data_IF_151484328442
#
_entry.id   IF_151484328442
#
_cell.length_a   1.000
_cell.length_b   1.000
_cell.length_c   1.000
_cell.angle_alpha   90.00
_cell.angle_beta   90.00
_cell.angle_gamma   90.00
#
_symmetry.space_group_name_H-M   'P 1'
#
loop_
_entity.id
_entity.type
_entity.pdbx_description
1 polymer ?
#
# COMPACT_ATOMS: atom_id res chain seq x y z
N UNK A 1 30.72 43.37 31.81
CA UNK A 1 29.43 43.31 31.74
C UNK A 1 29.83 41.52 30.85
N UNK A 2 28.78 40.47 31.36
CA UNK A 2 28.57 39.61 31.50
C UNK A 2 28.22 39.38 29.29
N UNK A 3 29.26 38.65 27.91
CA UNK A 3 28.65 38.21 26.80
C UNK A 3 28.53 36.89 27.16
N UNK A 4 26.79 36.10 26.82
CA UNK A 4 26.42 34.80 26.85
C UNK A 4 27.19 34.46 25.71
N UNK A 5 26.67 32.84 25.47
CA UNK A 5 26.84 32.17 24.62
C UNK A 5 28.02 31.46 24.07
N UNK A 6 28.18 30.37 24.57
CA UNK A 6 28.42 29.06 24.09
C UNK A 6 27.52 28.52 23.36
N UNK A 7 28.22 28.55 21.95
CA UNK A 7 27.51 28.08 20.83
C UNK A 7 28.16 27.00 19.67
N UNK A 8 28.68 26.20 20.05
CA UNK A 8 29.04 24.71 19.41
C UNK A 8 28.44 24.75 18.24
N UNK A 9 28.81 25.26 16.82
CA UNK A 9 28.13 25.03 15.84
C UNK A 9 28.79 24.10 14.95
N UNK A 10 28.13 22.78 15.88
CA UNK A 10 28.44 21.25 14.79
C UNK A 10 27.35 21.22 13.72
N UNK A 11 28.39 20.93 12.84
CA UNK A 11 27.64 20.81 11.48
C UNK A 11 26.34 20.24 10.84
N UNK A 12 25.52 21.23 10.47
CA UNK A 12 24.48 21.23 10.19
C UNK A 12 24.29 20.51 9.18
N UNK A 13 24.53 19.16 8.85
CA UNK A 13 24.09 18.34 8.04
C UNK A 13 22.46 18.22 7.09
N UNK A 14 22.39 19.30 6.20
CA UNK A 14 20.91 19.43 6.02
C UNK A 14 20.85 18.28 4.76
N UNK A 15 21.11 16.98 4.77
CA UNK A 15 20.48 15.82 4.28
C UNK A 15 19.56 14.86 4.76
N UNK A 16 18.46 14.84 5.31
CA UNK A 16 17.24 14.00 5.06
C UNK A 16 15.99 14.97 4.54
N UNK A 17 15.67 14.74 3.51
CA UNK A 17 14.62 14.36 2.58
C UNK A 17 13.97 14.64 2.85
N UNK A 18 13.14 14.96 1.29
CA UNK A 18 13.13 14.01 0.29
C UNK A 18 13.24 14.30 -0.90
N UNK A 19 13.81 13.41 -1.65
CA UNK A 19 13.42 14.15 -3.70
C UNK A 19 11.86 13.86 -3.63
N UNK A 20 11.50 15.09 -3.49
CA UNK A 20 10.31 15.41 -4.18
C UNK A 20 10.20 15.33 -5.89
N UNK A 21 10.56 14.01 -6.37
CA UNK A 21 10.39 13.51 -7.58
C UNK A 21 8.62 13.70 -7.76
N UNK A 22 8.28 15.36 -8.35
CA UNK A 22 6.78 14.95 -8.43
C UNK A 22 6.12 14.18 -9.37
N UNK A 23 6.04 12.48 -8.78
CA UNK A 23 4.77 11.70 -8.92
C UNK A 23 3.77 12.65 -9.55
N UNK A 24 3.91 12.90 -10.97
CA UNK A 24 3.21 12.82 -11.49
C UNK A 24 2.31 11.67 -11.73
N UNK A 25 1.48 11.97 -11.39
CA UNK A 25 -0.21 10.88 -9.87
C UNK A 25 -0.62 10.34 -12.09
N UNK A 26 0.34 9.15 -12.04
CA UNK A 26 0.03 8.18 -13.41
C UNK A 26 -1.17 8.09 -12.79
N UNK A 27 -2.61 9.00 -13.49
CA UNK A 27 -3.87 8.66 -13.45
C UNK A 27 -4.50 7.37 -13.78
N UNK A 28 -3.89 6.07 -13.63
CA UNK A 28 -4.77 5.10 -14.01
C UNK A 28 -6.07 4.79 -14.32
N UNK A 29 -6.27 4.99 -15.41
CA UNK A 29 -7.66 5.89 -15.47
C UNK A 29 -8.35 4.25 -15.95
N UNK A 30 -8.97 3.63 -14.97
CA UNK A 30 -9.48 2.69 -14.31
C UNK A 30 -10.71 2.32 -13.06
N UNK A 31 -11.24 1.27 -13.22
CA UNK A 31 -12.07 1.38 -11.87
C UNK A 31 -11.42 1.32 -10.68
N UNK A 32 -11.46 2.09 -9.62
CA UNK A 32 -10.99 1.99 -8.59
C UNK A 32 -11.33 1.62 -7.35
N UNK A 33 -11.11 0.60 -6.64
CA UNK A 33 -11.76 -0.02 -5.67
C UNK A 33 -11.94 0.85 -4.48
N UNK A 34 -13.01 1.21 -4.09
CA UNK A 34 -13.69 2.28 -2.52
C UNK A 34 -13.88 1.20 -1.46
N UNK A 35 -13.67 -0.36 -1.65
CA UNK A 35 -13.51 -0.96 -0.36
C UNK A 35 -13.37 -2.63 -0.76
N UNK A 36 -12.22 -2.77 -0.43
CA UNK A 36 -12.07 -4.52 -0.56
C UNK A 36 -12.00 -5.04 0.80
N UNK A 37 -12.71 -5.82 0.92
CA UNK A 37 -13.15 -7.15 1.98
C UNK A 37 -11.58 -8.33 1.89
N UNK A 38 -11.20 -8.53 2.78
CA UNK A 38 -10.25 -9.36 2.76
C UNK A 38 -10.91 -10.87 3.05
N UNK A 39 -10.89 -11.92 2.41
CA UNK A 39 -11.90 -13.28 3.06
C UNK A 39 -11.31 -13.77 4.19
N UNK A 40 -12.26 -14.39 4.77
CA UNK A 40 -11.72 -15.21 6.21
C UNK A 40 -11.16 -16.27 5.43
N UNK A 41 -9.96 -16.81 6.61
CA UNK A 41 -9.08 -17.62 5.86
C UNK A 41 -9.79 -19.03 7.10
N UNK A 42 -9.93 -20.41 5.91
CA UNK A 42 -10.77 -21.36 5.93
C UNK A 42 -9.99 -22.25 7.46
N UNK A 43 -11.44 -22.75 8.30
CA UNK A 43 -11.15 -23.77 9.59
C UNK A 43 -10.23 -24.70 8.71
N UNK A 44 -10.40 -25.26 8.20
CA UNK A 44 -9.33 -26.85 7.93
C UNK A 44 -8.09 -26.02 7.72
N UNK A 45 -7.65 -25.39 7.21
CA UNK A 45 -6.28 -24.71 6.79
C UNK A 45 -5.74 -24.60 7.41
N UNK A 46 -7.24 -23.58 8.85
CA UNK A 46 -5.95 -23.02 10.01
C UNK A 46 -5.78 -24.05 11.44
N UNK A 47 -6.63 -25.03 11.07
CA UNK A 47 -6.11 -26.84 11.70
C UNK A 47 -5.10 -27.42 11.16
N UNK A 48 -4.50 -27.09 10.23
CA UNK A 48 -3.54 -27.88 9.72
C UNK A 48 -2.54 -26.93 9.20
N UNK A 49 -2.32 -25.53 9.89
CA UNK A 49 -1.43 -24.80 9.80
C UNK A 49 -0.62 -24.76 8.21
N UNK A 50 -1.72 -24.70 7.56
CA UNK A 50 -1.39 -24.75 5.46
C UNK A 50 -1.74 -23.33 5.51
N UNK A 51 -0.15 -22.54 4.41
CA UNK A 51 -0.98 -21.67 4.15
C UNK A 51 -0.95 -21.65 2.25
N UNK A 52 -1.18 -20.67 1.72
CA UNK A 52 -1.85 -20.82 0.04
C UNK A 52 -2.07 -19.35 -0.20
N UNK A 53 -2.14 -19.18 -1.54
CA UNK A 53 -2.45 -17.75 -2.09
C UNK A 53 -3.31 -18.81 -3.45
N UNK A 54 -4.86 -17.72 -3.51
CA UNK A 54 -5.59 -17.16 -4.34
C UNK A 54 -5.33 -16.49 -5.84
N UNK A 55 -5.10 -16.73 -6.78
CA UNK A 55 -4.87 -15.80 -8.06
C UNK A 55 -6.52 -15.99 -9.05
N UNK A 56 -6.98 -14.73 -8.62
CA UNK A 56 -8.25 -14.68 -8.96
C UNK A 56 -8.27 -13.27 -10.48
N UNK A 57 -9.29 -13.48 -11.24
CA UNK A 57 -9.72 -12.59 -12.34
C UNK A 57 -10.36 -12.34 -12.16
N UNK A 58 -11.37 -11.07 -12.23
CA UNK A 58 -12.65 -10.74 -12.01
C UNK A 58 -12.75 -9.05 -12.83
N UNK A 59 -14.02 -8.81 -13.31
CA UNK A 59 -14.39 -7.69 -13.58
C UNK A 59 -14.92 -6.66 -13.25
N UNK A 60 -14.70 -5.16 -13.55
CA UNK A 60 -16.04 -4.45 -12.91
C UNK A 60 -17.00 -3.97 -13.73
N UNK A 61 -18.24 -3.74 -12.85
CA UNK A 61 -19.45 -3.50 -13.98
C UNK A 61 -19.62 -2.10 -13.89
N UNK A 62 -20.43 -1.30 -14.61
CA UNK A 62 -20.80 0.16 -14.67
C UNK A 62 -21.10 0.54 -13.47
N UNK A 63 -21.16 -0.19 -12.27
CA UNK A 63 -22.17 -0.22 -11.34
C UNK A 63 -20.75 -0.23 -10.19
N UNK A 64 -20.01 -0.64 -10.52
CA UNK A 64 -19.01 -0.73 -9.81
C UNK A 64 -18.28 -1.73 -8.82
N UNK A 65 -19.45 -2.55 -9.00
CA UNK A 65 -19.15 -4.42 -8.95
C UNK A 65 -18.65 -4.91 -9.26
N UNK A 66 -18.19 -5.69 -8.33
CA UNK A 66 -17.26 -7.19 -8.92
C UNK A 66 -18.23 -8.09 -9.44
N UNK A 67 -17.88 -8.36 -10.83
CA UNK A 67 -18.57 -9.30 -11.51
C UNK A 67 -17.33 -10.57 -12.54
N UNK A 68 -18.10 -11.61 -12.86
CA UNK A 68 -16.94 -13.00 -13.27
C UNK A 68 -16.01 -13.36 -12.54
N UNK A 69 -16.15 -13.76 -11.51
CA UNK A 69 -14.89 -13.88 -10.42
C UNK A 69 -14.73 -14.99 -11.26
N UNK A 70 -13.35 -15.39 -11.49
CA UNK A 70 -12.53 -17.21 -11.83
C UNK A 70 -11.17 -17.18 -10.83
N UNK A 71 -10.97 -18.42 -10.43
CA UNK A 71 -9.84 -18.50 -10.13
C UNK A 71 -8.95 -19.28 -10.96
N UNK A 72 -7.83 -18.15 -10.97
CA UNK A 72 -6.71 -18.83 -12.55
C UNK A 72 -5.72 -19.73 -11.58
N UNK A 73 -5.07 -19.37 -10.60
CA UNK A 73 -4.13 -20.34 -9.99
C UNK A 73 -4.59 -20.96 -8.16
N UNK A 74 -4.13 -21.54 -7.84
CA UNK A 74 -4.23 -22.23 -6.26
C UNK A 74 -3.64 -23.11 -5.76
#
# INVERSE_FOLDING_TARGET
MRKLASDDHVGVNKNQQTNQIASSSISIDGPRALRIQHPDYPDPARKLGKKGYVNVLYDIDENGRVVNLEVVDS
#
